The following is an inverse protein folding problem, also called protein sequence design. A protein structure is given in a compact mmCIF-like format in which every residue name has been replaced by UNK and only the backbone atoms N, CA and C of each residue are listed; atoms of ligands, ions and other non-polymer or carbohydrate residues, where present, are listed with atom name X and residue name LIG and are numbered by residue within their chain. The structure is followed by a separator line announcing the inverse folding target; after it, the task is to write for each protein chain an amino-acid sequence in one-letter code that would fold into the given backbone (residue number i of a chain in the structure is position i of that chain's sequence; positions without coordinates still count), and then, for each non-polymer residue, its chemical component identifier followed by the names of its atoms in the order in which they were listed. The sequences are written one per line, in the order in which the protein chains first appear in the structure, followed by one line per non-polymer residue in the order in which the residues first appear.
data_IF_077166181890
#
_entry.id   IF_077166181890
#
_cell.length_a   1.000
_cell.length_b   1.000
_cell.length_c   1.000
_cell.angle_alpha   90.00
_cell.angle_beta   90.00
_cell.angle_gamma   90.00
#
_symmetry.space_group_name_H-M   'P 1'
#
loop_
_entity.id
_entity.type
_entity.pdbx_description
1 polymer ?
#
# COMPACT_ATOMS: atom_id res chain seq x y z
N UNK A 1 -4.90 -5.54 -8.96
CA UNK A 1 -6.50 -4.99 -9.75
C UNK A 1 -6.25 -3.77 -9.90
N UNK A 2 -6.11 -2.23 -8.95
CA UNK A 2 -6.53 -1.64 -9.49
C UNK A 2 -5.61 -0.61 -10.33
N UNK A 3 -4.06 -1.52 -10.38
CA UNK A 3 -3.09 -0.88 -10.98
C UNK A 3 -3.87 -1.63 -12.63
N UNK A 4 -4.44 -2.50 -13.04
CA UNK A 4 -4.76 -3.47 -14.04
C UNK A 4 -5.75 -2.33 -14.67
N UNK A 5 -7.13 -1.83 -13.97
CA UNK A 5 -8.20 -0.63 -14.37
C UNK A 5 -7.41 0.13 -14.88
N UNK A 6 -6.60 1.17 -14.20
CA UNK A 6 -5.62 1.70 -14.67
C UNK A 6 -5.52 1.82 -16.33
N UNK A 7 -4.33 0.72 -16.14
CA UNK A 7 -3.92 0.07 -17.09
C UNK A 7 -4.53 -0.38 -19.25
N UNK A 8 -5.68 -0.77 -18.59
CA UNK A 8 -6.87 -0.48 -19.52
C UNK A 8 -7.97 0.45 -19.87
N UNK A 9 -7.65 1.54 -18.83
CA UNK A 9 -8.51 2.68 -18.99
C UNK A 9 -9.10 3.24 -20.65
N UNK A 10 -8.33 3.24 -21.19
CA UNK A 10 -9.17 3.37 -22.81
C UNK A 10 -10.07 2.48 -23.28
N UNK A 11 -9.58 1.64 -22.99
CA UNK A 11 -10.74 0.23 -23.66
C UNK A 11 -11.98 0.34 -22.75
N UNK A 12 -11.80 0.63 -21.31
CA UNK A 12 -12.67 1.00 -20.23
C UNK A 12 -13.78 2.23 -20.95
N UNK A 13 -13.48 3.15 -20.87
CA UNK A 13 -13.69 4.34 -21.87
C UNK A 13 -14.49 3.67 -23.05
N UNK A 14 -13.83 3.45 -23.72
CA UNK A 14 -14.33 2.73 -25.26
C UNK A 14 -15.85 2.17 -25.00
N UNK A 15 -15.61 1.15 -24.41
CA UNK A 15 -16.41 0.21 -24.03
C UNK A 15 -17.73 0.85 -23.30
N UNK A 16 -17.95 1.25 -22.21
CA UNK A 16 -18.32 2.44 -21.58
C UNK A 16 -19.45 3.23 -22.64
N UNK A 17 -18.67 3.73 -23.33
CA UNK A 17 -19.34 4.91 -24.43
C UNK A 17 -20.33 3.87 -25.05
N UNK A 18 -19.41 2.63 -25.81
CA UNK A 18 -20.84 1.85 -26.88
C UNK A 18 -21.90 1.18 -25.77
N UNK A 19 -21.44 1.01 -24.48
CA UNK A 19 -22.70 0.52 -23.72
C UNK A 19 -23.49 1.52 -23.02
N UNK A 20 -23.32 2.93 -23.03
CA UNK A 20 -23.95 3.69 -22.14
C UNK A 20 -23.74 3.52 -20.87
N UNK A 21 -23.08 3.25 -20.12
CA UNK A 21 -22.40 3.11 -18.96
C UNK A 21 -21.65 4.03 -18.24
N UNK A 22 -22.20 4.86 -17.09
CA UNK A 22 -21.63 6.06 -16.75
C UNK A 22 -19.99 5.45 -16.13
N UNK A 23 -19.53 6.51 -17.19
CA UNK A 23 -17.91 6.63 -16.87
C UNK A 23 -17.29 7.42 -15.67
N UNK A 24 -16.54 7.05 -14.75
CA UNK A 24 -15.88 7.93 -14.16
C UNK A 24 -15.00 9.17 -14.67
N UNK A 25 -15.52 10.03 -13.94
CA UNK A 25 -14.76 11.71 -14.36
C UNK A 25 -13.15 11.49 -14.25
N UNK A 26 -12.67 12.42 -14.44
CA UNK A 26 -10.93 12.77 -15.18
C UNK A 26 -10.26 12.85 -13.40
N UNK A 27 -11.27 13.15 -12.25
CA UNK A 27 -11.11 13.89 -11.29
C UNK A 27 -11.01 12.14 -10.57
N UNK A 28 -12.06 11.21 -10.67
CA UNK A 28 -11.85 9.93 -10.13
C UNK A 28 -10.93 9.10 -10.67
N UNK A 29 -10.61 9.05 -12.16
CA UNK A 29 -9.10 8.67 -12.61
C UNK A 29 -8.12 9.09 -11.66
N UNK A 30 -8.33 10.32 -11.21
CA UNK A 30 -7.01 10.45 -10.50
C UNK A 30 -6.70 10.42 -9.30
N UNK A 31 -7.46 10.46 -8.42
CA UNK A 31 -7.74 9.61 -6.87
C UNK A 31 -7.48 7.87 -7.34
N UNK A 32 -7.86 7.23 -8.34
CA UNK A 32 -7.48 5.81 -8.44
C UNK A 32 -5.97 6.14 -9.01
N UNK A 33 -5.20 6.72 -9.32
CA UNK A 33 -4.31 6.75 -9.84
C UNK A 33 -3.05 6.80 -8.24
N UNK A 34 -3.96 8.02 -7.43
CA UNK A 34 -3.23 8.16 -6.43
C UNK A 34 -3.30 7.43 -5.35
N UNK A 35 -4.41 6.25 -5.26
CA UNK A 35 -4.55 5.40 -4.41
C UNK A 35 -3.74 4.08 -4.31
N UNK A 36 -3.38 3.76 -5.97
CA UNK A 36 -2.96 3.01 -5.84
C UNK A 36 -1.40 3.08 -5.60
N UNK A 37 -0.58 4.83 -6.37
CA UNK A 37 0.62 4.73 -5.87
C UNK A 37 1.05 4.69 -3.81
N UNK A 38 -0.82 5.02 -3.72
CA UNK A 38 -0.40 4.18 -1.77
C UNK A 38 -0.54 3.01 -1.42
N UNK A 39 -1.11 2.62 -2.02
CA UNK A 39 -0.97 0.89 -2.05
C UNK A 39 0.13 0.28 -2.64
N UNK A 40 0.98 0.72 -3.28
CA UNK A 40 2.00 0.37 -3.64
C UNK A 40 3.15 -0.54 -2.86
N UNK A 41 3.61 0.24 -1.91
CA UNK A 41 4.36 0.16 -0.70
C UNK A 41 4.21 -1.44 0.00
N UNK A 42 2.82 -1.03 -0.01
CA UNK A 42 1.78 -2.09 1.07
C UNK A 42 1.97 -3.85 0.21
N UNK A 43 1.73 -3.73 -1.15
CA UNK A 43 1.97 -4.17 -2.25
C UNK A 43 3.14 -4.89 -2.09
N UNK A 44 4.48 -4.21 -2.28
CA UNK A 44 5.44 -4.95 -2.56
C UNK A 44 6.01 -5.70 -0.79
N UNK A 45 5.60 -4.52 0.09
CA UNK A 45 6.02 -5.31 1.58
C UNK A 45 5.83 -6.61 1.80
N UNK A 46 3.68 -6.81 1.22
CA UNK A 46 3.21 -8.16 1.39
C UNK A 46 4.07 -9.29 0.42
N UNK A 47 4.65 -8.57 -0.96
CA UNK A 47 5.02 -9.52 -2.06
C UNK A 47 6.76 -10.18 -1.13
N UNK A 48 7.65 -9.12 -1.01
CA UNK A 48 8.68 -9.67 -0.10
C UNK A 48 8.37 -10.16 1.09
N UNK A 49 7.57 -10.45 1.72
CA UNK A 49 7.17 -11.17 3.10
C UNK A 49 6.66 -12.58 2.11
N UNK A 50 6.06 -12.48 1.23
CA UNK A 50 5.78 -13.87 0.74
C UNK A 50 6.75 -14.65 -0.11
N UNK A 51 7.40 -14.22 0.18
CA UNK A 51 8.61 -15.18 -0.74
C UNK A 51 9.44 -16.39 0.49
N UNK A 52 9.93 -17.02 -0.44
CA UNK A 52 10.22 -18.22 0.44
C UNK A 52 11.45 -17.80 1.50
N UNK A 53 12.04 -17.32 1.37
CA UNK A 53 13.46 -16.80 1.39
C UNK A 53 13.40 -15.65 2.45
N UNK A 54 11.94 -15.46 3.03
CA UNK A 54 11.75 -14.11 3.89
C UNK A 54 12.10 -14.67 5.30
N UNK A 55 12.90 -13.63 6.18
CA UNK A 55 13.60 -13.79 7.37
C UNK A 55 12.60 -13.37 8.47
N UNK A 56 12.02 -13.24 9.43
CA UNK A 56 11.63 -12.42 10.49
C UNK A 56 12.09 -11.39 11.27
N UNK A 57 13.80 -11.10 10.80
CA UNK A 57 14.09 -9.58 10.35
C UNK A 57 14.00 -8.89 9.46
N UNK A 58 13.13 -9.43 8.47
CA UNK A 58 12.89 -8.32 7.51
C UNK A 58 11.31 -7.69 7.97
N UNK A 59 10.67 -7.68 9.05
CA UNK A 59 9.58 -7.39 9.28
C UNK A 59 9.26 -5.86 9.96
N UNK A 60 10.40 -5.70 10.82
CA UNK A 60 10.48 -4.19 11.20
C UNK A 60 10.88 -2.88 10.04
N UNK A 61 11.59 -3.11 8.93
CA UNK A 61 11.95 -2.00 8.06
C UNK A 61 11.16 -2.20 7.09
N UNK A 62 10.31 -2.30 6.42
CA UNK A 62 8.84 -2.06 6.09
C UNK A 62 7.72 -1.61 6.51
N UNK A 63 7.35 -1.67 8.29
CA UNK A 63 6.44 -1.15 9.24
C UNK A 63 7.09 0.64 9.06
N UNK A 64 8.68 1.11 9.20
CA UNK A 64 9.04 2.10 9.31
C UNK A 64 8.84 2.76 8.04
N UNK A 65 9.00 2.18 6.95
CA UNK A 65 9.02 2.52 5.44
C UNK A 65 7.46 3.27 5.24
N UNK A 66 6.64 2.56 5.98
CA UNK A 66 4.96 2.57 5.60
C UNK A 66 4.73 4.19 6.58
N UNK A 67 5.44 4.10 7.78
CA UNK A 67 5.49 5.64 8.55
C UNK A 67 6.18 6.33 8.23
N UNK A 68 7.04 6.57 7.39
CA UNK A 68 7.60 7.49 6.58
C UNK A 68 7.25 7.90 5.45
N UNK A 69 6.44 7.32 4.53
CA UNK A 69 5.75 7.39 3.21
C UNK A 69 4.68 8.23 3.71
N UNK A 70 3.94 7.77 4.68
CA UNK A 70 2.68 8.50 5.03
C UNK A 70 2.77 10.22 5.60
N UNK A 71 4.27 10.58 5.71
CA UNK A 71 4.79 11.84 6.42
C UNK A 71 4.82 13.00 4.76
N UNK A 72 5.12 12.21 3.76
CA UNK A 72 5.26 12.70 2.21
C UNK A 72 4.59 13.35 1.43
N UNK A 73 3.07 12.56 1.61
CA UNK A 73 1.74 12.93 0.44
C UNK A 73 1.02 14.04 0.68
N UNK A 74 1.41 14.93 0.08
CA UNK A 74 0.22 15.90 -0.40
C UNK A 74 -1.11 15.19 -1.14
N UNK A 75 -1.74 14.17 -0.30
CA UNK A 75 -3.02 14.16 -1.06
C UNK A 75 -4.66 14.39 -0.47
N UNK A 76 -5.47 14.10 -1.00
CA UNK A 76 -7.31 14.39 -0.89
C UNK A 76 -7.30 13.96 0.58
N UNK A 77 -7.70 14.82 1.75
CA UNK A 77 -8.26 14.47 2.98
C UNK A 77 -9.24 13.46 2.61
N UNK A 78 -9.61 12.79 1.88
CA UNK A 78 -9.91 10.94 1.95
C UNK A 78 -9.51 9.91 1.72
N UNK A 79 -8.03 10.28 0.51
CA UNK A 79 -7.08 9.41 0.64
C UNK A 79 -6.12 9.23 1.98
N UNK A 80 -6.03 10.01 2.73
CA UNK A 80 -5.41 10.54 3.77
C UNK A 80 -6.15 9.93 5.23
N UNK A 81 -7.16 9.69 4.98
CA UNK A 81 -8.13 8.95 6.10
C UNK A 81 -7.80 8.28 5.83
N UNK A 82 -8.48 7.51 4.11
CA UNK A 82 -7.78 6.02 4.20
C UNK A 82 -6.68 5.39 4.43
N UNK A 83 -5.84 6.28 4.18
CA UNK A 83 -4.14 5.62 4.64
C UNK A 83 -4.41 5.54 5.87
N UNK A 84 -4.44 6.35 6.77
CA UNK A 84 -4.16 6.18 8.35
C UNK A 84 -5.09 5.20 8.82
N UNK A 85 -6.39 5.14 8.76
CA UNK A 85 -7.36 4.03 9.01
C UNK A 85 -6.27 2.79 8.58
N UNK A 86 -6.04 2.67 7.55
CA UNK A 86 -5.41 1.43 7.23
C UNK A 86 -3.85 1.22 7.67
N UNK A 87 -3.34 2.30 8.34
CA UNK A 87 -1.96 2.14 9.00
C UNK A 87 -2.32 1.93 10.48
N UNK A 88 -3.56 2.45 11.22
CA UNK A 88 -4.36 2.15 12.51
C UNK A 88 -4.33 0.95 12.41
N UNK A 89 -5.25 0.02 11.16
CA UNK A 89 -5.00 -1.39 11.24
C UNK A 89 -4.42 -2.01 11.14
N UNK A 90 -3.26 -1.96 10.64
CA UNK A 90 -2.03 -2.54 10.27
C UNK A 90 -1.39 -2.66 11.37
N UNK A 91 -1.13 -1.36 12.35
CA UNK A 91 -0.65 -1.23 13.64
C UNK A 91 -1.41 -2.23 14.90
N UNK A 92 -2.54 -2.29 14.82
CA UNK A 92 -3.60 -2.82 15.98
C UNK A 92 -3.73 -4.52 15.53
N UNK A 93 -3.66 -4.93 14.04
CA UNK A 93 -3.05 -6.53 13.77
C UNK A 93 -1.86 -6.66 14.24
N UNK A 94 -0.58 -6.10 14.29
CA UNK A 94 0.61 -6.06 14.24
C UNK A 94 1.35 -5.20 15.21
N UNK A 95 0.27 -5.34 16.54
CA UNK A 95 0.68 -4.76 18.15
C UNK A 95 1.61 -5.67 18.33
N UNK A 96 1.59 -6.80 18.28
CA UNK A 96 2.34 -7.78 18.76
C UNK A 96 3.68 -7.95 18.53
N UNK A 97 4.06 -7.25 17.25
CA UNK A 97 5.31 -7.12 16.31
C UNK A 97 6.16 -6.13 17.09
N UNK A 98 5.53 -5.08 17.48
CA UNK A 98 6.36 -3.72 17.98
C UNK A 98 6.15 -4.28 19.57
N UNK A 99 6.00 -5.06 19.72
CA UNK A 99 5.91 -4.69 21.89
C UNK A 99 7.01 -6.42 21.50
N UNK A 100 7.09 -6.97 20.64
CA UNK A 100 7.79 -8.27 20.76
C UNK A 100 9.45 -8.37 21.01
N UNK A 101 10.16 -7.99 21.61
CA UNK A 101 12.04 -8.28 21.29
C UNK A 101 12.29 -9.44 20.37
N UNK A 102 11.61 -10.29 20.08
CA UNK A 102 12.42 -11.17 19.14
C UNK A 102 12.31 -10.37 17.57
N UNK A 103 11.54 -9.41 17.30
CA UNK A 103 11.86 -8.88 16.04
C UNK A 103 12.49 -8.05 15.96
N UNK A 104 12.68 -6.94 17.25
CA UNK A 104 13.94 -5.94 16.84
C UNK A 104 15.29 -6.80 17.07
N UNK A 105 15.51 -8.27 17.50
CA UNK A 105 16.65 -8.90 18.05
C UNK A 105 16.87 -9.41 17.12
N UNK A 106 16.08 -10.06 16.23
CA UNK A 106 16.20 -10.46 14.95
C UNK A 106 16.45 -9.88 14.03
N UNK A 107 16.13 -8.34 13.64
CA UNK A 107 16.64 -7.19 12.53
C UNK A 107 17.55 -6.72 13.16
N UNK A 108 17.91 -6.70 14.40
CA UNK A 108 19.34 -6.40 14.46
C UNK A 108 20.56 -7.34 14.60
N UNK A 109 20.37 -8.44 14.66
CA UNK A 109 20.99 -9.79 14.30
C UNK A 109 21.72 -9.46 12.64
N UNK A 110 20.95 -9.32 11.72
CA UNK A 110 20.77 -9.37 10.96
C UNK A 110 20.96 -8.56 9.74
N UNK A 111 22.85 -8.81 9.30
CA UNK A 111 23.99 -8.08 8.53
C UNK A 111 23.22 -7.32 7.49
N UNK A 112 22.30 -7.57 6.62
CA UNK A 112 21.46 -6.80 6.08
C UNK A 112 21.08 -5.51 6.28
N UNK A 113 20.55 -5.35 7.46
CA UNK A 113 20.04 -3.89 8.64
C UNK A 113 20.90 -3.33 8.77
#
# INVERSE_FOLDING_TARGET
MLERIIKIQDFLCLSAFKHKISQLSSEEWLQLKKMVTVLKPFKEITQNMSDSNTSISSINPPMHTLHTEHSKQDTNEKIESIMKCTIDQSNSRFVDLQSNNFFTIATYLDPRY
#
